data_IF_537729907775
#
_entry.id   IF_537729907775
#
_cell.length_a   1.000
_cell.length_b   1.000
_cell.length_c   1.000
_cell.angle_alpha   90.00
_cell.angle_beta   90.00
_cell.angle_gamma   90.00
#
_symmetry.space_group_name_H-M   'P 1'
#
loop_
_entity.id
_entity.type
_entity.pdbx_description
1 polymer ?
#
# COMPACT_ATOMS: atom_id res chain seq x y z
N UNK A 1 5.76 5.22 17.86
CA UNK A 1 6.69 4.12 17.00
C UNK A 1 7.31 4.99 16.11
N UNK A 2 9.14 3.97 15.73
CA UNK A 2 9.79 4.81 14.71
C UNK A 2 10.20 3.63 14.04
N UNK A 3 9.63 4.25 12.62
CA UNK A 3 10.63 3.10 11.42
C UNK A 3 11.12 4.07 10.52
N UNK A 4 12.63 3.42 10.49
CA UNK A 4 13.31 3.52 9.27
C UNK A 4 13.94 2.70 8.43
N UNK A 5 13.85 2.46 7.51
CA UNK A 5 13.73 2.04 5.94
C UNK A 5 14.21 2.37 5.22
N UNK A 6 16.02 2.14 5.01
CA UNK A 6 16.86 2.53 4.08
C UNK A 6 16.91 2.23 2.95
N UNK A 7 17.14 3.06 1.75
CA UNK A 7 17.14 2.76 0.78
C UNK A 7 17.57 0.84 0.34
N UNK A 8 17.50 -0.05 -0.48
CA UNK A 8 17.56 -0.57 -1.16
C UNK A 8 19.11 -0.02 -1.66
N UNK A 9 20.09 -0.91 -1.16
CA UNK A 9 21.75 -1.09 -1.62
C UNK A 9 22.19 -1.09 -2.94
N UNK A 10 21.92 0.06 -3.77
CA UNK A 10 21.86 -0.32 -5.40
C UNK A 10 22.99 -1.46 -5.61
N UNK A 11 22.83 -2.53 -6.27
CA UNK A 11 24.49 -3.13 -6.80
C UNK A 11 24.69 -2.69 -7.47
N UNK A 12 26.11 -2.80 -7.23
CA UNK A 12 27.57 -2.24 -7.84
C UNK A 12 28.33 -3.76 -8.18
N UNK A 13 28.73 -4.38 -9.21
CA UNK A 13 29.07 -5.24 -9.83
C UNK A 13 30.10 -5.22 -11.15
N UNK A 14 30.29 -6.02 -11.58
CA UNK A 14 31.84 -5.81 -12.86
C UNK A 14 31.12 -4.79 -14.10
N UNK A 15 29.36 -5.25 -14.06
CA UNK A 15 29.01 -4.21 -15.13
C UNK A 15 28.79 -3.23 -14.77
N UNK A 16 28.19 -2.63 -13.56
CA UNK A 16 28.08 -1.27 -13.38
C UNK A 16 29.22 -0.18 -13.07
N UNK A 17 30.59 -1.29 -12.80
CA UNK A 17 31.91 -0.11 -12.76
C UNK A 17 32.48 0.04 -14.73
N UNK A 18 32.13 -1.67 -15.59
CA UNK A 18 32.05 -0.60 -16.95
C UNK A 18 31.23 0.14 -17.33
N UNK A 19 30.08 0.16 -17.28
CA UNK A 19 29.24 1.10 -17.31
C UNK A 19 29.71 2.87 -16.99
N UNK A 20 30.80 2.60 -16.07
CA UNK A 20 31.19 4.11 -15.87
C UNK A 20 32.40 4.71 -16.71
N UNK A 21 32.36 3.64 -17.74
CA UNK A 21 33.52 4.19 -18.97
C UNK A 21 33.15 4.90 -19.74
N UNK A 22 31.63 4.65 -19.72
CA UNK A 22 30.72 5.51 -21.07
C UNK A 22 31.01 7.42 -20.63
N UNK A 23 31.49 7.32 -19.32
CA UNK A 23 31.88 8.91 -19.17
C UNK A 23 33.32 9.01 -19.78
N UNK A 24 34.06 8.48 -20.11
CA UNK A 24 35.35 8.69 -20.64
C UNK A 24 34.83 8.31 -22.12
N UNK A 25 33.76 8.01 -22.59
CA UNK A 25 33.54 8.17 -24.49
C UNK A 25 33.68 6.80 -24.83
N UNK A 26 33.25 5.65 -24.07
CA UNK A 26 33.12 4.08 -24.56
C UNK A 26 32.15 3.96 -24.83
N UNK A 27 32.02 2.70 -25.83
CA UNK A 27 30.58 2.65 -26.53
C UNK A 27 29.80 1.95 -25.57
N UNK A 28 28.58 1.27 -25.06
CA UNK A 28 27.62 0.80 -24.56
C UNK A 28 28.43 -0.91 -24.49
N UNK A 29 28.23 -1.27 -26.04
CA UNK A 29 28.51 -2.59 -26.46
C UNK A 29 30.31 -3.18 -26.05
N UNK A 30 30.89 -1.91 -25.52
CA UNK A 30 32.59 -2.30 -25.01
C UNK A 30 32.76 -2.46 -23.65
N UNK A 31 31.33 -1.51 -23.11
CA UNK A 31 31.55 -1.48 -21.51
C UNK A 31 30.78 -3.39 -20.98
N UNK A 32 29.87 -3.74 -21.52
CA UNK A 32 29.35 -5.02 -22.04
C UNK A 32 30.36 -5.83 -21.92
N UNK A 33 30.87 -5.60 -22.83
CA UNK A 33 32.55 -6.68 -23.20
C UNK A 33 33.08 -6.91 -21.93
N UNK A 34 33.55 -5.62 -21.31
CA UNK A 34 34.69 -5.10 -20.13
C UNK A 34 33.60 -5.94 -19.16
N UNK A 35 32.44 -5.36 -18.67
CA UNK A 35 32.15 -6.04 -17.61
C UNK A 35 31.91 -7.72 -17.28
N UNK A 36 31.54 -8.32 -18.44
CA UNK A 36 31.51 -9.71 -18.74
C UNK A 36 32.79 -9.97 -18.33
N UNK A 37 34.22 -9.69 -19.07
CA UNK A 37 35.48 -9.82 -18.63
C UNK A 37 35.50 -9.72 -17.08
N UNK A 38 35.47 -8.69 -16.61
CA UNK A 38 35.55 -8.75 -15.50
C UNK A 38 35.19 -9.79 -14.42
N UNK A 39 33.71 -9.75 -14.72
CA UNK A 39 32.66 -10.86 -14.02
C UNK A 39 33.27 -12.43 -13.90
N UNK A 40 33.96 -12.77 -15.29
CA UNK A 40 34.60 -13.98 -15.11
C UNK A 40 36.02 -14.04 -14.63
N UNK A 41 36.78 -12.73 -14.29
CA UNK A 41 37.81 -12.77 -12.79
C UNK A 41 37.33 -13.26 -11.55
N UNK A 42 38.33 -13.08 -10.63
CA UNK A 42 37.97 -12.75 -9.25
C UNK A 42 37.21 -11.80 -8.63
N UNK A 43 37.21 -11.01 -9.46
CA UNK A 43 36.15 -9.94 -9.63
C UNK A 43 34.72 -9.59 -9.50
N UNK A 44 34.02 -10.76 -10.01
CA UNK A 44 32.64 -11.42 -9.63
C UNK A 44 32.13 -11.56 -8.63
N UNK A 45 32.90 -12.86 -8.04
CA UNK A 45 33.53 -13.18 -6.52
C UNK A 45 33.56 -12.69 -5.83
N UNK A 46 34.07 -11.67 -5.96
CA UNK A 46 34.60 -10.11 -4.62
C UNK A 46 33.37 -9.12 -4.65
N UNK A 47 32.97 -9.04 -5.69
CA UNK A 47 31.68 -8.31 -5.78
C UNK A 47 29.96 -8.89 -5.21
N UNK A 48 29.87 -10.27 -5.01
CA UNK A 48 28.82 -11.11 -4.91
C UNK A 48 29.15 -10.98 -3.21
N UNK A 49 30.16 -11.69 -2.96
CA UNK A 49 30.75 -11.46 -1.56
C UNK A 49 30.53 -10.37 -0.46
N UNK A 50 30.82 -9.52 -1.19
CA UNK A 50 31.18 -7.82 -0.86
C UNK A 50 29.31 -7.48 -0.77
N UNK A 51 28.86 -7.51 -1.40
CA UNK A 51 27.37 -6.99 -1.95
C UNK A 51 26.40 -8.06 -0.19
N UNK A 52 26.75 -9.51 -0.24
CA UNK A 52 25.94 -10.33 0.62
C UNK A 52 26.57 -10.02 2.07
N UNK A 53 27.52 -9.50 2.45
CA UNK A 53 28.33 -8.83 3.43
C UNK A 53 28.47 -7.89 4.16
N UNK A 54 28.02 -7.29 3.03
CA UNK A 54 27.73 -5.17 3.37
C UNK A 54 26.98 -4.73 2.96
N UNK A 55 25.82 -5.05 2.07
CA UNK A 55 24.70 -4.21 1.36
C UNK A 55 23.50 -5.07 2.18
N UNK A 56 23.21 -5.23 3.03
CA UNK A 56 21.73 -5.52 3.70
C UNK A 56 21.48 -3.77 4.12
N UNK A 57 19.72 -4.03 3.52
CA UNK A 57 19.11 -3.07 3.90
C UNK A 57 18.66 -2.80 5.23
N UNK A 58 19.57 -1.88 6.02
CA UNK A 58 18.84 -1.23 6.93
C UNK A 58 17.42 -0.94 7.43
N UNK A 59 16.95 -1.45 8.46
CA UNK A 59 15.54 -1.70 8.68
C UNK A 59 15.56 -2.15 10.32
N UNK A 60 15.36 -0.56 10.72
CA UNK A 60 15.15 -0.40 12.05
C UNK A 60 13.63 -0.38 12.40
N UNK A 61 13.18 -0.61 13.45
CA UNK A 61 11.60 -0.60 14.08
C UNK A 61 12.53 -0.37 15.77
N UNK A 62 11.46 0.74 16.01
CA UNK A 62 11.93 0.98 17.66
C UNK A 62 9.71 0.90 18.14
N UNK A 63 9.40 0.08 18.95
CA UNK A 63 8.13 0.09 19.66
C UNK A 63 8.44 0.81 20.87
N UNK A 64 7.60 1.34 21.37
CA UNK A 64 7.46 1.56 22.03
C UNK A 64 6.09 1.20 23.26
N UNK A 65 5.98 1.57 24.46
CA UNK A 65 4.61 0.38 25.07
C UNK A 65 3.23 1.61 24.87
N UNK A 66 3.56 2.66 24.86
CA UNK A 66 2.06 3.05 24.41
C UNK A 66 1.67 2.79 22.81
N UNK A 67 2.37 2.19 22.24
CA UNK A 67 2.30 2.26 20.55
C UNK A 67 1.01 0.90 20.29
N UNK A 68 0.98 0.29 21.81
CA UNK A 68 0.21 -0.94 21.62
C UNK A 68 -0.88 -0.40 22.61
N UNK A 69 -1.44 0.54 22.86
CA UNK A 69 -2.88 0.88 23.80
C UNK A 69 -3.83 0.88 22.47
N UNK A 70 -3.38 1.29 21.21
CA UNK A 70 -4.50 1.03 19.31
C UNK A 70 -3.32 0.85 18.95
N UNK A 71 -3.35 -0.39 18.26
CA UNK A 71 -2.12 -0.80 17.29
C UNK A 71 -2.80 0.16 15.98
N UNK A 72 -4.19 -0.17 15.57
CA UNK A 72 -4.91 0.39 14.38
C UNK A 72 -4.23 2.10 13.95
N UNK A 73 -4.39 2.80 15.30
CA UNK A 73 -3.89 3.88 15.48
C UNK A 73 -2.53 4.57 15.16
N UNK A 74 -2.06 3.33 15.52
CA UNK A 74 -0.90 3.50 15.48
C UNK A 74 -0.18 3.03 14.13
N UNK A 75 -0.60 2.52 13.76
CA UNK A 75 -0.21 1.87 11.79
C UNK A 75 -0.89 2.99 11.01
N UNK A 76 -2.49 3.44 10.87
CA UNK A 76 -3.06 3.73 10.10
C UNK A 76 -1.98 5.52 9.45
N UNK A 77 -1.74 5.97 10.36
CA UNK A 77 -0.77 7.17 9.41
C UNK A 77 0.89 6.34 8.95
N UNK A 78 1.08 5.34 8.97
CA UNK A 78 2.02 4.72 8.41
C UNK A 78 1.25 4.20 7.23
N UNK A 79 -0.17 3.34 7.00
CA UNK A 79 -0.45 2.67 6.39
C UNK A 79 -1.02 3.50 4.85
N UNK A 80 -1.74 4.87 5.51
CA UNK A 80 -2.18 5.06 4.57
C UNK A 80 -1.22 6.30 3.64
N UNK A 81 0.19 6.82 3.37
CA UNK A 81 0.72 7.20 2.81
C UNK A 81 1.15 6.23 1.92
N UNK A 82 1.30 4.72 2.82
CA UNK A 82 2.02 4.00 1.81
C UNK A 82 0.99 3.32 0.57
N UNK A 83 -0.55 3.14 1.23
CA UNK A 83 -1.73 2.85 0.18
C UNK A 83 -1.64 3.90 -0.93
N UNK A 84 -1.88 5.32 -1.16
CA UNK A 84 -1.77 6.73 -1.77
C UNK A 84 -1.02 6.93 -2.47
N UNK A 85 0.90 6.40 -1.91
CA UNK A 85 1.94 6.43 -3.23
C UNK A 85 1.79 5.11 -3.75
N UNK A 86 1.36 4.26 -3.62
CA UNK A 86 1.44 2.75 -4.27
C UNK A 86 0.27 2.88 -5.58
N UNK A 87 -0.66 3.97 -5.49
CA UNK A 87 -1.83 3.74 -5.91
C UNK A 87 -1.54 4.75 -6.98
N UNK A 88 -0.62 5.83 -6.98
CA UNK A 88 -0.15 6.36 -7.78
C UNK A 88 1.16 6.10 -8.76
N UNK A 89 1.90 5.54 -8.16
CA UNK A 89 2.72 4.62 -9.00
C UNK A 89 2.53 3.55 -9.20
N UNK A 90 1.78 2.43 -9.38
CA UNK A 90 1.39 1.63 -9.80
C UNK A 90 1.30 1.23 -11.31
N UNK A 91 2.49 -0.05 -11.29
CA UNK A 91 1.81 -0.56 -12.98
C UNK A 91 1.45 -1.80 -13.24
N UNK A 92 0.04 -2.30 -12.09
CA UNK A 92 -0.04 -3.99 -12.26
C UNK A 92 -1.58 -3.34 -11.46
N UNK A 93 -2.34 -4.69 -11.86
CA UNK A 93 -3.33 -4.93 -11.19
C UNK A 93 -3.33 -6.42 -10.74
N UNK A 94 -3.64 -6.81 -9.38
CA UNK A 94 -3.92 -7.89 -9.50
C UNK A 94 -5.13 -8.76 -9.85
N UNK A 95 -5.47 -10.05 -9.76
CA UNK A 95 -6.58 -10.65 -10.05
C UNK A 95 -7.29 -10.59 -8.20
N UNK A 96 -8.60 -10.41 -8.52
CA UNK A 96 -9.29 -9.96 -7.36
C UNK A 96 -10.25 -10.85 -7.13
N UNK A 97 -11.20 -11.23 -6.37
CA UNK A 97 -12.61 -12.24 -6.63
C UNK A 97 -13.92 -10.87 -6.81
N UNK A 98 -14.71 -11.44 -7.43
CA UNK A 98 -16.09 -10.84 -7.95
C UNK A 98 -17.05 -10.46 -6.43
N UNK A 99 -16.78 -11.22 -5.73
CA UNK A 99 -17.09 -11.17 -4.70
C UNK A 99 -17.01 -9.89 -3.40
N UNK A 100 -15.88 -9.56 -3.45
CA UNK A 100 -15.56 -8.25 -2.92
C UNK A 100 -15.38 -6.67 -3.52
N UNK A 101 -16.44 -6.63 -4.98
CA UNK A 101 -16.65 -5.49 -5.28
C UNK A 101 -18.04 -5.98 -5.55
N UNK A 102 -18.28 -4.39 -6.15
CA UNK A 102 -19.96 -4.21 -6.27
C UNK A 102 -20.42 -5.17 -7.48
N UNK A 103 -21.67 -5.18 -7.76
CA UNK A 103 -22.01 -6.16 -8.76
C UNK A 103 -22.12 -5.92 -10.45
N UNK A 104 -22.06 -4.43 -10.70
CA UNK A 104 -21.30 -3.87 -11.94
C UNK A 104 -20.06 -3.63 -12.16
N UNK A 105 -19.03 -3.82 -11.17
CA UNK A 105 -17.56 -3.88 -11.41
C UNK A 105 -17.38 -5.40 -12.09
N UNK A 106 -17.90 -6.59 -11.40
CA UNK A 106 -17.85 -7.76 -11.82
C UNK A 106 -17.39 -8.65 -13.15
N UNK A 107 -16.64 -9.73 -12.92
CA UNK A 107 -16.14 -10.43 -14.63
C UNK A 107 -17.48 -10.85 -14.74
N UNK A 108 -18.77 -10.81 -14.61
CA UNK A 108 -19.72 -11.40 -14.99
C UNK A 108 -20.41 -10.31 -15.90
N UNK A 109 -20.25 -8.81 -15.29
CA UNK A 109 -21.00 -7.68 -15.91
C UNK A 109 -20.16 -7.29 -17.21
N UNK A 110 -18.62 -7.53 -17.65
CA UNK A 110 -18.08 -7.50 -18.14
C UNK A 110 -18.38 -8.27 -19.74
N UNK A 111 -17.74 -7.41 -21.22
CA UNK A 111 -18.29 -8.31 -22.33
C UNK A 111 -17.14 -9.52 -22.24
N UNK A 112 -18.13 -10.90 -22.62
CA UNK A 112 -17.09 -11.50 -23.22
C UNK A 112 -15.99 -11.68 -23.71
N UNK A 113 -15.26 -12.15 -23.61
CA UNK A 113 -13.45 -12.32 -24.28
C UNK A 113 -13.85 -13.40 -25.05
N UNK A 114 -13.49 -13.08 -26.33
CA UNK A 114 -13.05 -13.97 -27.51
C UNK A 114 -12.09 -15.39 -26.96
N UNK A 115 -11.94 -16.16 -27.79
CA UNK A 115 -11.30 -17.57 -27.85
C UNK A 115 -9.95 -17.18 -27.49
N UNK A 116 -9.37 -16.33 -28.35
CA UNK A 116 -8.16 -15.30 -28.57
C UNK A 116 -7.51 -15.19 -27.35
N UNK A 117 -8.22 -14.10 -26.95
CA UNK A 117 -7.95 -13.79 -25.47
C UNK A 117 -7.92 -14.24 -24.69
N UNK A 118 -8.62 -15.18 -24.49
CA UNK A 118 -8.72 -16.23 -23.20
C UNK A 118 -7.28 -16.88 -23.28
N UNK A 119 -7.22 -17.35 -24.27
CA UNK A 119 -5.69 -18.12 -24.71
C UNK A 119 -4.19 -17.46 -24.67
N UNK A 120 -4.35 -16.04 -24.71
CA UNK A 120 -3.25 -14.99 -24.36
C UNK A 120 -3.43 -14.70 -22.99
N UNK A 121 -4.47 -15.39 -21.98
CA UNK A 121 -4.47 -14.74 -20.74
C UNK A 121 -5.08 -13.02 -20.40
N UNK A 122 -5.56 -12.49 -21.26
CA UNK A 122 -6.08 -11.23 -21.57
C UNK A 122 -6.85 -11.30 -19.94
N UNK A 123 -7.10 -10.09 -19.17
CA UNK A 123 -7.78 -9.70 -18.53
C UNK A 123 -9.19 -8.64 -18.69
N UNK A 124 -10.46 -8.99 -18.66
CA UNK A 124 -11.68 -8.57 -18.64
C UNK A 124 -11.24 -6.87 -18.56
N UNK A 125 -12.41 -6.21 -19.47
CA UNK A 125 -12.36 -5.09 -19.51
C UNK A 125 -12.57 -3.88 -17.92
N UNK A 126 -13.11 -4.33 -16.99
CA UNK A 126 -13.52 -4.29 -15.70
C UNK A 126 -12.59 -4.66 -14.79
N UNK A 127 -11.32 -5.50 -14.58
CA UNK A 127 -10.50 -5.85 -14.52
C UNK A 127 -9.45 -4.68 -13.42
N UNK A 128 -9.16 -3.52 -14.20
CA UNK A 128 -8.25 -2.50 -13.56
C UNK A 128 -9.45 -1.81 -12.83
N UNK A 129 -10.82 -1.76 -13.34
CA UNK A 129 -11.66 -0.88 -12.16
C UNK A 129 -11.93 -1.37 -11.22
N UNK A 130 -12.11 -2.95 -11.37
CA UNK A 130 -12.30 -3.71 -9.45
C UNK A 130 -11.29 -3.44 -8.50
N UNK A 131 -9.82 -3.30 -9.34
CA UNK A 131 -8.70 -3.15 -8.24
C UNK A 131 -8.57 -1.34 -7.48
N UNK A 132 -8.75 -0.63 -8.73
CA UNK A 132 -9.43 0.81 -8.12
C UNK A 132 -10.16 0.69 -7.56
N UNK A 133 -11.66 0.45 -7.21
CA UNK A 133 -11.87 0.05 -6.02
C UNK A 133 -11.83 -0.02 -4.76
N UNK A 134 -11.37 -1.27 -4.87
CA UNK A 134 -10.46 -2.05 -3.83
C UNK A 134 -9.57 -0.92 -3.09
N UNK A 135 -8.39 -0.36 -3.97
CA UNK A 135 -7.57 0.46 -3.36
C UNK A 135 -8.60 1.79 -2.47
N UNK A 136 -9.61 1.74 -3.06
CA UNK A 136 -10.11 3.68 -3.18
C UNK A 136 -11.09 2.81 -1.71
N UNK A 137 -11.36 1.62 -1.53
CA UNK A 137 -11.89 1.20 0.03
C UNK A 137 -10.94 1.37 0.88
N UNK A 138 -9.81 0.66 0.54
CA UNK A 138 -8.97 0.50 1.64
C UNK A 138 -7.98 2.15 1.71
N UNK A 139 -7.95 2.61 1.02
CA UNK A 139 -7.51 3.93 1.03
C UNK A 139 -8.53 4.93 2.46
N UNK A 140 -9.73 4.94 2.00
CA UNK A 140 -11.23 5.80 2.28
C UNK A 140 -11.15 5.13 4.21
N UNK A 141 -11.08 3.65 4.12
CA UNK A 141 -10.50 3.41 5.40
C UNK A 141 -9.82 3.58 6.24
N UNK A 142 -8.82 3.55 5.64
CA UNK A 142 -7.51 4.16 6.62
C UNK A 142 -7.67 5.87 6.48
N UNK A 143 -8.37 6.37 5.95
CA UNK A 143 -8.29 7.87 6.25
C UNK A 143 -9.27 8.06 7.28
N UNK A 144 -10.35 7.37 7.46
CA UNK A 144 -11.30 7.27 8.83
C UNK A 144 -10.69 6.74 10.04
N UNK A 145 -9.83 6.13 9.87
CA UNK A 145 -8.60 5.49 11.31
C UNK A 145 -7.63 6.25 11.63
N UNK A 146 -7.02 7.41 10.55
CA UNK A 146 -6.31 8.41 10.71
C UNK A 146 -7.18 9.59 11.34
N UNK A 147 -8.41 9.48 11.39
CA UNK A 147 -9.46 10.98 11.46
C UNK A 147 -9.83 10.57 13.02
N UNK A 148 -9.63 11.53 14.46
CA UNK A 148 -9.65 10.63 15.75
C UNK A 148 -11.29 10.99 15.75
N UNK A 149 -11.90 12.00 14.88
CA UNK A 149 -13.26 12.69 15.16
C UNK A 149 -14.21 11.80 13.73
N UNK A 150 -13.73 10.70 13.05
CA UNK A 150 -14.61 10.50 12.15
C UNK A 150 -16.26 10.56 12.59
N UNK A 151 -16.31 9.69 13.26
CA UNK A 151 -17.89 9.49 14.11
C UNK A 151 -18.53 10.77 14.26
N UNK A 152 -17.92 11.56 14.69
CA UNK A 152 -18.67 12.83 15.40
C UNK A 152 -19.51 13.58 14.49
N UNK A 153 -19.64 13.18 13.09
CA UNK A 153 -21.10 13.55 12.32
C UNK A 153 -21.90 12.95 12.17
N UNK A 154 -22.07 11.62 13.18
CA UNK A 154 -23.36 10.97 13.35
C UNK A 154 -23.62 11.67 14.83
N UNK A 155 -23.17 12.01 15.66
CA UNK A 155 -23.83 12.84 16.77
C UNK A 155 -24.32 14.21 17.18
N UNK A 156 -25.39 14.33 17.10
CA UNK A 156 -25.78 15.80 17.54
C UNK A 156 -26.63 16.45 18.73
N UNK A 157 -25.80 17.43 19.42
CA UNK A 157 -26.11 17.99 20.42
C UNK A 157 -24.59 17.96 21.35
N UNK A 158 -23.75 17.53 20.67
CA UNK A 158 -22.09 16.85 21.77
C UNK A 158 -21.07 18.26 21.26
N UNK A 159 -21.58 19.49 21.01
CA UNK A 159 -20.74 20.78 20.88
C UNK A 159 -21.29 21.52 21.91
N UNK A 160 -22.63 21.88 22.12
CA UNK A 160 -22.81 23.03 23.22
C UNK A 160 -23.03 22.52 25.00
N UNK A 161 -21.50 21.77 25.44
CA UNK A 161 -21.53 20.72 26.31
C UNK A 161 -20.73 21.39 27.78
N UNK A 162 -19.99 23.07 27.54
CA UNK A 162 -19.28 23.80 28.07
C UNK A 162 -20.74 24.11 29.41
N UNK A 163 -22.01 24.68 29.33
CA UNK A 163 -22.54 25.32 30.34
C UNK A 163 -23.69 24.31 30.90
N UNK A 164 -23.77 23.13 30.87
CA UNK A 164 -24.84 21.98 31.47
C UNK A 164 -23.88 21.48 32.79
N UNK A 165 -24.54 22.25 33.99
CA UNK A 165 -24.69 21.49 35.53
C UNK A 165 -25.19 20.07 35.60
N UNK A 166 -25.97 19.81 34.10
CA UNK A 166 -27.23 18.46 34.65
C UNK A 166 -27.11 17.60 33.53
N UNK A 167 -26.15 16.61 34.28
CA UNK A 167 -26.02 15.45 32.84
C UNK A 167 -27.26 15.08 32.65
N UNK A 168 -28.78 14.76 33.45
CA UNK A 168 -29.75 14.14 33.21
C UNK A 168 -30.01 15.05 31.47
N UNK A 169 -30.10 16.34 31.71
CA UNK A 169 -30.57 17.24 30.29
C UNK A 169 -29.49 16.92 29.43
N UNK A 170 -28.04 17.26 29.67
CA UNK A 170 -27.13 16.54 28.38
C UNK A 170 -27.51 14.98 27.53
N UNK A 171 -27.52 14.56 28.71
CA UNK A 171 -28.18 13.38 27.48
C UNK A 171 -29.39 13.26 27.06
N UNK A 172 -30.41 14.12 27.14
CA UNK A 172 -31.45 13.60 26.45
C UNK A 172 -31.24 14.84 25.16
N UNK A 173 -30.10 15.87 25.22
CA UNK A 173 -29.52 16.58 23.93
C UNK A 173 -28.71 15.48 23.08
N UNK A 174 -28.06 14.56 23.26
CA UNK A 174 -27.28 14.24 22.41
C UNK A 174 -28.14 12.92 21.75
N UNK A 175 -28.14 13.35 20.50
CA UNK A 175 -28.75 12.50 19.49
C UNK A 175 -27.80 11.86 18.68
N UNK A 176 -27.99 10.16 18.20
CA UNK A 176 -26.71 9.46 17.65
C UNK A 176 -27.68 8.79 16.60
N UNK A 177 -27.72 9.27 15.03
CA UNK A 177 -27.56 8.30 13.90
C UNK A 177 -26.53 7.06 13.78
N UNK A 178 -27.47 5.96 14.88
CA UNK A 178 -27.41 4.78 14.67
C UNK A 178 -26.89 3.89 13.65
N UNK A 179 -27.96 4.23 12.68
CA UNK A 179 -28.00 3.81 11.24
C UNK A 179 -27.12 4.11 10.21
N UNK A 180 -26.57 5.30 10.07
CA UNK A 180 -25.20 6.29 9.77
C UNK A 180 -23.74 5.49 10.13
N UNK A 181 -24.20 5.51 11.64
CA UNK A 181 -22.62 5.11 12.69
C UNK A 181 -22.56 3.54 12.30
N UNK A 182 -23.44 2.31 12.26
CA UNK A 182 -23.03 1.28 11.56
C UNK A 182 -22.56 0.75 10.41
N UNK A 183 -23.30 1.83 9.66
CA UNK A 183 -23.24 1.71 7.73
C UNK A 183 -21.87 2.35 7.74
N UNK A 184 -21.35 3.17 9.00
CA UNK A 184 -20.30 3.97 8.67
C UNK A 184 -18.60 2.72 9.11
N UNK A 185 -19.04 2.12 10.34
CA UNK A 185 -17.82 1.38 10.80
C UNK A 185 -17.98 -0.12 9.96
N UNK A 186 -19.13 -0.44 8.83
CA UNK A 186 -18.81 -1.18 8.29
C UNK A 186 -18.23 -1.59 6.97
N UNK A 187 -18.31 -0.18 6.87
CA UNK A 187 -17.50 0.08 5.61
C UNK A 187 -16.06 0.48 5.86
N UNK A 188 -15.73 0.81 7.41
CA UNK A 188 -14.54 1.08 7.45
C UNK A 188 -13.78 -0.74 8.03
N UNK A 189 -14.65 -1.71 8.31
CA UNK A 189 -14.45 -2.85 8.48
C UNK A 189 -14.68 -3.76 7.49
N UNK A 190 -15.18 -3.48 6.05
CA UNK A 190 -14.61 -3.54 4.47
C UNK A 190 -13.27 -3.50 4.01
N UNK A 191 -12.62 -2.20 4.24
CA UNK A 191 -11.84 -1.49 3.65
C UNK A 191 -10.72 -2.33 4.32
N UNK A 192 -10.65 -2.78 5.57
CA UNK A 192 -9.93 -3.53 6.72
C UNK A 192 -9.40 -5.02 6.06
N UNK A 193 -10.72 -5.61 5.91
CA UNK A 193 -10.74 -6.61 5.63
C UNK A 193 -10.00 -7.00 3.74
N UNK A 194 -10.25 -6.40 3.04
CA UNK A 194 -10.06 -5.81 1.77
C UNK A 194 -8.22 -5.78 2.14
N UNK A 195 -7.80 -4.75 2.45
CA UNK A 195 -6.82 -4.78 2.93
C UNK A 195 -5.82 -6.02 3.29
N UNK A 196 -6.50 -6.67 4.44
CA UNK A 196 -5.79 -7.42 5.26
C UNK A 196 -5.79 -9.08 3.76
N UNK A 197 -6.96 -8.75 2.68
CA UNK A 197 -7.37 -10.06 2.09
C UNK A 197 -5.79 -9.98 0.80
N UNK A 198 -5.58 -8.70 0.13
CA UNK A 198 -5.02 -8.30 -0.47
C UNK A 198 -3.66 -7.82 -0.08
N UNK A 199 -3.23 -7.80 1.08
CA UNK A 199 -1.97 -7.41 1.48
C UNK A 199 -0.51 -8.09 0.70
N UNK A 200 -0.80 -8.96 0.17
CA UNK A 200 0.69 -9.31 -0.88
C UNK A 200 0.34 -8.98 -2.03
N UNK A 201 -0.53 -8.34 -2.37
CA UNK A 201 -0.91 -7.88 -4.11
C UNK A 201 -0.27 -6.81 -3.80
N UNK A 202 -0.53 -5.53 -2.58
CA UNK A 202 -0.02 -4.19 -2.84
C UNK A 202 1.54 -4.32 -3.51
N UNK A 203 2.09 -4.30 -4.76
CA UNK A 203 3.25 -4.21 -4.56
C UNK A 203 3.13 -3.06 -6.47
N UNK A 204 4.07 -2.11 -6.49
CA UNK A 204 4.28 -1.89 -7.69
C UNK A 204 5.65 -2.32 -8.42
#
# INVERSE_FOLDING_TARGET
MKVYIGKSPKWWGPYQIADLLQWVGVSEDRCQKIGERLNKTWFGPFCEWFHGRFRKQKVVVKVHYYDTWSVDSTLAPIILPLLKQLKATQHGHPFTDDEDVPEELRSSAAPALTEEEKNCGVPDQLHEKRWEWIMNEMIWAFEQLNDPDHDNKFWQGRDDLADIDNITEHIKRVKCDFEGLKAHEERIRRGTTLFGKYYQALWD
#
